data_IF_422225834327
#
_entry.id   IF_422225834327
#
_cell.length_a   1.000
_cell.length_b   1.000
_cell.length_c   1.000
_cell.angle_alpha   90.00
_cell.angle_beta   90.00
_cell.angle_gamma   90.00
#
_symmetry.space_group_name_H-M   'P 1'
#
loop_
_entity.id
_entity.type
_entity.pdbx_description
1 polymer ?
#
# COMPACT_ATOMS: atom_id res chain seq x y z
N UNK A 1 -5.61 -0.63 -15.92
CA UNK A 1 -4.59 -1.11 -15.01
C UNK A 1 -3.62 -1.09 -15.64
N UNK A 2 -2.66 -0.70 -14.14
CA UNK A 2 -0.90 -0.44 -14.69
C UNK A 2 -0.17 -1.52 -13.59
N UNK A 3 0.86 -1.88 -14.01
CA UNK A 3 1.50 -2.48 -13.14
C UNK A 3 3.20 -1.97 -12.54
N UNK A 4 3.39 -2.05 -11.64
CA UNK A 4 4.64 -1.51 -11.14
C UNK A 4 5.77 -2.43 -9.77
N UNK A 5 6.35 -1.72 -9.69
CA UNK A 5 7.39 -1.97 -8.35
C UNK A 5 7.57 -1.25 -7.00
N UNK A 6 7.69 -1.54 -6.16
CA UNK A 6 8.75 -0.79 -4.70
C UNK A 6 10.17 -0.39 -5.66
N UNK A 7 10.19 0.79 -5.83
CA UNK A 7 11.70 1.41 -6.57
C UNK A 7 12.76 1.48 -5.52
N UNK A 8 14.02 1.83 -5.11
CA UNK A 8 14.82 2.59 -4.62
C UNK A 8 14.17 4.04 -4.93
N UNK A 9 15.34 4.93 -3.50
CA UNK A 9 15.06 6.14 -3.78
C UNK A 9 16.78 6.63 -3.58
N UNK A 10 17.56 5.88 -3.42
CA UNK A 10 18.90 5.75 -3.16
C UNK A 10 19.44 7.23 -3.82
N UNK A 11 19.94 8.45 -3.60
CA UNK A 11 20.28 9.54 -3.30
C UNK A 11 19.20 10.77 -3.48
N UNK A 12 18.23 10.06 -3.99
CA UNK A 12 17.29 11.46 -4.43
C UNK A 12 16.28 10.62 -4.55
N UNK A 13 14.50 10.97 -4.12
CA UNK A 13 13.73 11.16 -4.33
C UNK A 13 12.90 11.14 -6.38
N UNK A 14 14.16 12.03 -6.66
CA UNK A 14 14.25 12.21 -8.05
C UNK A 14 14.76 11.16 -9.12
N UNK A 15 15.42 10.01 -8.15
CA UNK A 15 15.57 8.78 -9.07
C UNK A 15 14.34 7.51 -9.14
N UNK A 16 13.59 7.59 -8.24
CA UNK A 16 13.05 6.67 -8.16
C UNK A 16 12.12 6.66 -9.40
N UNK A 17 11.00 7.89 -11.11
CA UNK A 17 10.98 7.59 -11.80
C UNK A 17 11.80 7.41 -12.70
N UNK A 18 12.85 7.37 -12.55
CA UNK A 18 14.11 6.55 -13.74
C UNK A 18 13.93 5.08 -13.37
N UNK A 19 14.26 4.91 -12.26
CA UNK A 19 14.58 3.30 -11.47
C UNK A 19 13.31 2.63 -11.97
N UNK A 20 11.80 3.28 -11.86
CA UNK A 20 11.10 2.73 -12.48
C UNK A 20 11.04 2.42 -13.69
N UNK A 21 11.63 3.77 -14.73
CA UNK A 21 11.54 3.60 -15.97
C UNK A 21 12.54 2.31 -16.46
N UNK A 22 13.56 2.42 -16.03
CA UNK A 22 14.66 1.29 -16.11
C UNK A 22 13.90 -0.54 -15.58
N UNK A 23 13.45 0.06 -14.95
CA UNK A 23 12.29 -1.59 -14.37
C UNK A 23 11.41 -1.44 -15.19
N UNK A 24 11.50 -1.05 -16.23
CA UNK A 24 10.27 -1.27 -17.35
C UNK A 24 8.71 -1.30 -16.40
N UNK A 25 8.33 -0.41 -15.43
CA UNK A 25 7.32 0.06 -14.47
C UNK A 25 6.39 1.18 -15.30
N UNK A 26 4.99 0.38 -15.30
CA UNK A 26 3.70 1.46 -15.93
C UNK A 26 3.79 2.32 -14.75
N UNK A 27 3.69 2.19 -13.46
CA UNK A 27 3.59 3.01 -12.37
C UNK A 27 4.41 2.75 -11.30
N UNK A 28 4.30 2.89 -10.05
CA UNK A 28 5.38 2.75 -9.05
C UNK A 28 5.63 3.11 -7.20
N UNK A 29 5.60 2.56 -6.45
CA UNK A 29 5.68 3.09 -5.19
C UNK A 29 7.07 3.54 -5.00
N UNK A 30 7.33 4.35 -3.95
CA UNK A 30 8.74 4.67 -3.34
C UNK A 30 8.69 4.87 -1.41
N UNK A 31 9.30 4.69 -0.85
CA UNK A 31 9.05 5.69 0.16
C UNK A 31 9.98 6.96 0.09
N UNK A 32 9.65 7.81 0.19
CA UNK A 32 9.91 9.52 0.44
C UNK A 32 10.80 9.72 1.59
N UNK A 33 11.09 8.74 2.11
CA UNK A 33 12.45 8.86 3.43
C UNK A 33 12.56 7.88 3.67
N UNK A 34 13.70 7.60 4.43
CA UNK A 34 14.23 6.32 4.96
C UNK A 34 12.94 5.65 5.93
N UNK A 35 13.28 4.18 5.54
CA UNK A 35 11.74 3.38 6.04
C UNK A 35 12.34 2.99 7.27
N UNK A 36 13.58 3.43 7.95
CA UNK A 36 14.32 2.89 9.09
C UNK A 36 14.41 3.48 10.37
N UNK A 37 14.33 5.35 9.87
CA UNK A 37 14.07 6.36 10.89
C UNK A 37 15.00 6.94 10.26
N UNK A 38 15.40 8.40 10.67
CA UNK A 38 15.99 9.36 10.49
C UNK A 38 15.02 10.53 10.06
N UNK A 39 15.43 11.98 9.69
CA UNK A 39 14.71 13.13 9.35
C UNK A 39 14.29 12.68 7.77
N UNK A 40 13.03 13.03 7.48
CA UNK A 40 12.95 12.95 5.65
C UNK A 40 13.94 14.13 4.86
N UNK A 41 14.46 13.81 3.84
CA UNK A 41 15.34 14.49 3.19
C UNK A 41 14.70 15.62 2.64
N UNK A 42 14.56 17.11 2.59
CA UNK A 42 14.02 18.25 2.00
C UNK A 42 14.05 18.03 0.61
N UNK A 43 12.88 18.82 0.14
CA UNK A 43 12.16 18.54 -1.20
C UNK A 43 12.37 19.77 -1.21
N UNK A 44 13.87 20.27 -2.35
CA UNK A 44 13.94 21.49 -2.86
C UNK A 44 13.09 21.73 -4.20
N UNK A 45 12.98 22.91 -4.85
CA UNK A 45 12.29 22.99 -6.39
C UNK A 45 13.22 22.00 -7.24
N UNK A 46 13.84 22.39 -7.58
CA UNK A 46 14.88 21.39 -8.26
C UNK A 46 14.74 19.65 -8.72
N UNK A 47 14.57 18.92 -6.98
CA UNK A 47 14.38 17.67 -6.71
C UNK A 47 12.95 17.20 -7.33
N UNK A 48 11.65 18.64 -6.87
CA UNK A 48 10.31 18.14 -7.33
C UNK A 48 10.25 18.76 -8.96
N UNK A 49 10.51 19.02 -9.39
CA UNK A 49 10.80 19.45 -10.78
C UNK A 49 11.17 18.36 -11.74
N UNK A 50 12.61 17.60 -11.05
CA UNK A 50 12.76 16.76 -11.57
C UNK A 50 11.97 15.52 -11.65
N UNK A 51 11.40 15.01 -10.15
CA UNK A 51 10.66 13.97 -10.23
C UNK A 51 9.67 14.19 -11.28
N UNK A 52 8.82 15.15 -11.53
CA UNK A 52 7.82 15.62 -11.89
C UNK A 52 8.14 15.18 -13.39
N UNK A 53 9.04 16.05 -14.09
CA UNK A 53 9.55 15.71 -15.21
C UNK A 53 9.76 14.77 -15.81
N UNK A 54 10.71 13.66 -14.61
CA UNK A 54 11.09 12.72 -15.22
C UNK A 54 9.83 11.69 -15.01
N UNK A 55 8.65 11.88 -14.32
CA UNK A 55 7.76 10.62 -14.20
C UNK A 55 6.48 11.12 -15.62
N UNK A 56 6.58 11.76 -15.96
CA UNK A 56 5.96 12.63 -17.41
C UNK A 56 6.21 11.87 -18.86
N UNK A 57 8.13 12.15 -18.82
CA UNK A 57 8.93 12.00 -19.39
C UNK A 57 8.95 10.59 -20.01
N UNK A 58 8.81 9.86 -19.19
CA UNK A 58 8.45 8.13 -18.93
C UNK A 58 7.25 7.87 -19.21
N UNK A 59 6.31 8.51 -18.81
CA UNK A 59 4.80 8.58 -19.45
C UNK A 59 4.56 7.04 -18.35
N UNK A 60 5.11 7.32 -16.95
CA UNK A 60 4.72 6.62 -15.75
C UNK A 60 3.17 6.96 -15.45
N UNK A 61 2.39 6.53 -15.06
CA UNK A 61 0.57 6.74 -15.07
C UNK A 61 0.18 6.91 -13.78
N UNK A 62 1.28 6.59 -12.87
CA UNK A 62 0.41 6.92 -11.10
C UNK A 62 2.10 6.19 -10.25
N UNK A 63 2.17 7.42 -9.03
CA UNK A 63 3.60 7.08 -8.01
C UNK A 63 2.43 7.27 -7.00
N UNK A 64 3.52 6.31 -5.79
CA UNK A 64 2.50 5.88 -4.55
C UNK A 64 3.88 6.14 -3.67
N UNK A 65 3.35 6.39 -2.31
CA UNK A 65 4.51 6.65 -1.56
C UNK A 65 3.99 5.81 -0.62
N UNK A 66 4.45 4.86 0.14
CA UNK A 66 4.63 4.12 0.95
C UNK A 66 5.75 4.73 2.40
N UNK A 67 4.94 4.82 3.57
CA UNK A 67 4.97 5.25 5.03
C UNK A 67 6.20 4.35 5.61
N UNK A 68 6.99 4.78 6.31
CA UNK A 68 8.17 4.14 7.00
C UNK A 68 7.70 2.60 8.14
N UNK A 69 8.10 1.79 8.52
CA UNK A 69 7.66 0.45 9.22
C UNK A 69 7.37 1.15 10.54
N UNK A 70 8.17 1.94 10.90
CA UNK A 70 7.89 2.04 12.10
C UNK A 70 6.87 2.95 12.61
N UNK A 71 5.68 3.00 12.04
CA UNK A 71 4.18 3.93 12.27
C UNK A 71 3.73 3.03 13.19
N UNK A 72 3.38 3.39 13.89
CA UNK A 72 2.64 3.18 15.11
C UNK A 72 1.39 3.65 16.34
N UNK A 73 0.23 4.13 15.48
CA UNK A 73 -1.02 4.59 16.10
C UNK A 73 -1.61 4.31 17.60
N UNK A 74 -0.98 2.89 17.39
CA UNK A 74 -2.03 2.40 18.66
C UNK A 74 -0.64 2.18 20.17
N UNK A 75 0.75 2.82 19.66
CA UNK A 75 1.90 2.36 20.77
C UNK A 75 1.00 3.34 22.01
N UNK A 76 1.43 2.76 23.20
CA UNK A 76 1.29 3.96 24.67
C UNK A 76 2.29 4.36 24.67
N UNK A 77 3.29 4.46 23.90
CA UNK A 77 4.50 5.17 24.00
C UNK A 77 3.81 6.62 23.21
N UNK A 78 3.82 8.18 23.91
CA UNK A 78 2.69 8.96 22.99
C UNK A 78 3.85 9.76 22.07
N UNK A 79 5.09 9.31 22.22
CA UNK A 79 6.30 9.91 21.30
C UNK A 79 5.78 9.23 20.15
N UNK A 80 6.16 7.53 20.17
CA UNK A 80 5.74 7.25 19.11
C UNK A 80 4.53 7.41 18.37
N UNK A 81 3.21 7.24 19.18
CA UNK A 81 1.98 7.54 18.93
C UNK A 81 1.74 9.52 17.97
N UNK A 82 2.50 10.45 18.28
CA UNK A 82 2.65 11.17 17.95
C UNK A 82 3.34 11.77 16.91
N UNK A 83 4.37 11.42 16.89
CA UNK A 83 5.42 10.74 15.81
C UNK A 83 4.83 10.11 14.19
N UNK A 84 4.22 9.14 14.54
CA UNK A 84 3.87 8.69 13.38
C UNK A 84 2.50 9.58 12.44
N UNK A 85 2.06 10.37 13.79
CA UNK A 85 0.61 10.99 13.17
C UNK A 85 1.51 12.49 12.82
N UNK A 86 2.43 12.92 12.69
CA UNK A 86 3.35 13.80 12.46
C UNK A 86 4.02 13.37 10.94
N UNK A 87 4.47 12.27 11.09
CA UNK A 87 4.91 11.57 9.41
C UNK A 87 3.81 10.96 8.63
N UNK A 88 2.90 10.96 8.81
CA UNK A 88 1.45 11.07 8.02
C UNK A 88 1.06 12.43 6.92
N UNK A 89 0.93 13.42 8.40
CA UNK A 89 0.75 14.76 7.98
C UNK A 89 2.31 15.19 6.46
N UNK A 90 3.28 15.16 7.18
CA UNK A 90 4.85 15.50 6.54
C UNK A 90 4.59 14.75 5.43
N UNK A 91 4.10 12.86 5.08
CA UNK A 91 4.25 12.33 4.11
C UNK A 91 3.28 12.79 2.40
N UNK A 92 1.93 13.01 3.38
CA UNK A 92 0.72 13.91 2.73
C UNK A 92 0.91 14.51 1.72
N UNK A 93 1.95 16.37 2.83
CA UNK A 93 2.57 16.80 2.09
C UNK A 93 3.27 16.80 1.10
N UNK A 94 4.13 16.02 1.30
CA UNK A 94 5.55 15.47 0.49
C UNK A 94 4.86 15.25 -0.49
N UNK A 95 3.43 13.93 -0.62
CA UNK A 95 3.49 13.43 -1.84
C UNK A 95 2.66 14.69 -2.73
N UNK A 96 1.93 15.79 -2.12
CA UNK A 96 0.75 16.58 -3.19
C UNK A 96 2.26 17.39 -3.24
N UNK A 97 3.40 17.85 -2.98
CA UNK A 97 4.41 18.41 -3.38
C UNK A 97 4.83 18.02 -5.17
N UNK A 98 5.11 16.71 -5.28
CA UNK A 98 5.39 15.50 -5.77
C UNK A 98 4.48 15.30 -6.85
N UNK A 99 3.67 15.66 -6.70
CA UNK A 99 2.76 15.71 -7.61
C UNK A 99 2.05 13.56 -7.49
N UNK A 100 2.46 13.13 -6.09
CA UNK A 100 2.28 11.75 -5.94
C UNK A 100 0.49 11.19 -5.44
N UNK A 101 -0.33 10.69 -5.93
CA UNK A 101 -1.26 9.99 -6.42
C UNK A 101 -1.95 9.53 -4.35
N UNK A 102 -1.43 8.59 -3.75
CA UNK A 102 -1.39 7.84 -3.00
C UNK A 102 -0.23 7.82 -1.88
N UNK A 103 -0.57 7.79 -0.70
CA UNK A 103 0.08 7.87 0.40
C UNK A 103 -1.02 6.71 1.28
N UNK A 104 0.48 5.31 1.74
CA UNK A 104 -0.12 4.27 2.22
C UNK A 104 0.58 4.17 3.43
N UNK A 105 -0.34 3.32 4.69
CA UNK A 105 0.21 3.13 5.99
C UNK A 105 -0.39 1.86 6.49
N UNK A 106 0.79 1.18 6.99
CA UNK A 106 0.28 0.30 8.25
C UNK A 106 -0.43 1.17 9.37
N UNK A 107 -1.08 0.17 10.13
CA UNK A 107 -1.69 0.87 11.71
C UNK A 107 -0.99 1.12 12.89
N UNK A 108 -0.37 0.07 12.45
CA UNK A 108 0.62 -0.52 14.27
C UNK A 108 -0.17 -1.59 14.84
N UNK A 109 0.28 -2.16 15.77
CA UNK A 109 -0.33 -2.93 16.77
C UNK A 109 -0.62 -2.36 18.20
N UNK A 110 -1.83 -3.25 17.94
CA UNK A 110 -2.45 -3.09 19.68
C UNK A 110 -2.00 -3.76 20.79
N UNK A 111 -0.74 -3.99 20.54
CA UNK A 111 0.30 -4.83 21.70
C UNK A 111 0.08 -4.57 23.20
N UNK A 112 0.25 -3.03 23.31
CA UNK A 112 0.33 -2.13 24.39
C UNK A 112 -1.15 -2.21 25.25
N UNK A 113 -2.10 -1.68 24.61
CA UNK A 113 -3.30 -1.62 24.42
C UNK A 113 -4.58 -2.19 24.53
N UNK A 114 -4.50 -3.42 23.50
CA UNK A 114 -5.42 -4.07 23.74
C UNK A 114 -6.13 -3.56 22.75
N UNK A 115 -7.20 -4.41 21.70
CA UNK A 115 -7.28 -4.51 20.56
C UNK A 115 -8.88 -3.05 20.37
N UNK A 116 -9.32 -2.97 21.27
CA UNK A 116 -10.78 -1.85 21.21
C UNK A 116 -10.04 -0.42 21.64
N UNK A 117 -9.38 -0.49 22.68
CA UNK A 117 -8.51 0.65 22.54
C UNK A 117 -7.75 1.15 21.23
N UNK A 118 -7.23 0.49 20.91
CA UNK A 118 -6.19 0.44 19.39
C UNK A 118 -6.91 1.13 18.45
N UNK A 119 -8.23 0.10 17.95
CA UNK A 119 -9.08 0.64 16.75
C UNK A 119 -9.13 2.59 17.22
N UNK A 120 -9.72 2.55 18.21
CA UNK A 120 -10.10 3.95 18.73
C UNK A 120 -8.79 4.94 18.60
N UNK A 121 -7.84 4.66 19.05
CA UNK A 121 -6.66 5.15 19.46
C UNK A 121 -6.01 5.84 17.73
N UNK A 122 -6.11 4.42 16.81
CA UNK A 122 -5.94 4.54 15.25
C UNK A 122 -6.56 5.39 14.59
N UNK A 123 -8.17 5.51 15.01
CA UNK A 123 -8.77 6.52 14.59
C UNK A 123 -8.80 7.93 14.69
N UNK A 124 -8.59 7.82 16.15
CA UNK A 124 -7.86 9.73 16.48
C UNK A 124 -6.86 10.13 15.73
N UNK A 125 -5.73 9.11 15.72
CA UNK A 125 -4.81 9.41 14.94
C UNK A 125 -4.36 9.65 13.75
N UNK A 126 -5.56 8.83 12.95
CA UNK A 126 -6.27 8.96 11.36
C UNK A 126 -6.75 10.49 11.33
N UNK A 127 -7.44 10.87 12.23
CA UNK A 127 -8.44 12.18 11.83
C UNK A 127 -7.44 13.13 12.08
N UNK A 128 -6.49 12.51 13.19
CA UNK A 128 -5.37 14.16 13.64
C UNK A 128 -4.73 14.37 12.30
N UNK A 129 -4.15 13.18 11.53
CA UNK A 129 -2.67 13.34 10.69
C UNK A 129 -3.82 13.66 9.49
N UNK A 130 -4.77 13.48 9.29
CA UNK A 130 -5.61 14.56 8.18
C UNK A 130 -6.47 15.90 8.42
N UNK A 131 -6.56 16.51 9.96
CA UNK A 131 -6.71 17.57 10.13
C UNK A 131 -5.56 18.58 9.72
N UNK A 132 -6.05 19.56 8.92
CA UNK A 132 -5.62 20.57 8.12
C UNK A 132 -4.77 20.89 7.17
N UNK A 133 -5.03 19.33 6.41
CA UNK A 133 -4.90 19.10 4.91
C UNK A 133 -5.15 19.29 4.34
N UNK A 134 -4.79 19.81 3.32
CA UNK A 134 -5.35 20.75 1.89
C UNK A 134 -4.94 19.74 0.46
N UNK A 135 -4.01 19.16 1.04
CA UNK A 135 -2.88 18.66 -0.71
C UNK A 135 -3.92 17.45 -1.27
N UNK A 136 -3.57 17.48 -2.19
CA UNK A 136 -3.90 16.61 -3.55
C UNK A 136 -4.00 15.37 -2.98
N UNK A 137 -2.85 14.47 -2.34
CA UNK A 137 -3.16 13.08 -2.53
C UNK A 137 -3.94 12.35 -1.73
N UNK A 138 -3.94 11.15 -1.74
CA UNK A 138 -4.91 10.39 -0.63
C UNK A 138 -4.26 9.74 0.30
N UNK A 139 -5.12 9.55 1.36
CA UNK A 139 -4.23 8.53 2.58
C UNK A 139 -4.76 7.27 2.35
N UNK A 140 -4.48 5.81 2.05
CA UNK A 140 -4.89 4.36 1.88
C UNK A 140 -4.51 3.85 2.91
N UNK A 141 -5.26 3.08 3.96
CA UNK A 141 -5.05 1.80 4.70
C UNK A 141 -4.38 0.83 4.32
N UNK A 142 -3.39 -0.05 4.74
CA UNK A 142 -3.00 -0.95 4.43
C UNK A 142 -3.96 -2.43 4.96
N UNK A 143 -4.04 -3.38 4.45
CA UNK A 143 -4.44 -4.17 5.35
C UNK A 143 -3.23 -5.02 5.41
N UNK A 144 -3.30 -5.84 6.96
CA UNK A 144 -1.75 -6.61 7.52
C UNK A 144 -1.79 -8.31 7.74
N UNK A 145 -0.66 -8.64 7.31
CA UNK A 145 -0.92 -10.66 7.64
C UNK A 145 -1.41 -10.76 9.18
N UNK A 146 -1.58 -10.04 10.21
CA UNK A 146 -1.90 -10.33 11.11
C UNK A 146 -1.09 -11.04 12.44
N UNK A 147 -0.13 -11.10 11.78
CA UNK A 147 1.33 -11.27 12.69
C UNK A 147 1.24 -10.37 13.95
N UNK A 148 1.34 -11.37 14.85
CA UNK A 148 0.93 -10.98 16.39
C UNK A 148 0.02 -9.97 16.70
N UNK A 149 -0.08 -8.93 17.01
CA UNK A 149 -1.46 -8.11 17.64
C UNK A 149 -1.79 -6.50 16.27
N UNK A 150 -0.89 -7.08 15.09
CA UNK A 150 -1.15 -5.83 13.98
C UNK A 150 -2.13 -5.65 13.52
N UNK A 151 -2.77 -4.52 13.51
CA UNK A 151 -4.15 -4.21 13.10
C UNK A 151 -4.43 -3.66 11.52
N UNK A 152 -5.66 -3.84 11.29
CA UNK A 152 -6.25 -4.38 9.93
C UNK A 152 -6.05 -5.68 9.44
N UNK A 153 -5.77 -6.46 10.33
CA UNK A 153 -5.27 -8.03 9.59
C UNK A 153 -7.16 -8.51 8.70
N UNK A 154 -8.09 -8.20 9.37
CA UNK A 154 -9.46 -7.88 8.61
C UNK A 154 -10.01 -6.59 8.66
N UNK A 155 -11.40 -7.14 7.18
CA UNK A 155 -12.11 -5.64 6.50
C UNK A 155 -12.51 -5.08 7.68
N UNK A 156 -13.58 -5.94 8.48
CA UNK A 156 -13.71 -5.02 9.84
C UNK A 156 -13.68 -3.78 10.62
N UNK A 157 -12.14 -4.02 10.60
CA UNK A 157 -11.25 -3.16 11.47
C UNK A 157 -10.70 -1.67 9.93
N UNK A 158 -10.81 -2.16 9.26
CA UNK A 158 -10.31 -0.89 8.37
C UNK A 158 -11.84 -0.78 7.81
N UNK A 159 -13.07 -1.02 7.60
CA UNK A 159 -13.82 -0.67 7.12
C UNK A 159 -14.26 0.38 8.59
N UNK A 160 -14.15 0.16 9.92
CA UNK A 160 -14.39 1.32 10.60
C UNK A 160 -13.51 1.87 10.54
N UNK A 161 -12.71 1.94 10.48
CA UNK A 161 -11.68 2.87 10.55
C UNK A 161 -11.73 3.93 9.18
N UNK A 162 -12.25 3.45 7.90
CA UNK A 162 -12.89 4.80 6.77
C UNK A 162 -13.93 5.53 7.30
N UNK A 163 -14.75 4.44 8.17
CA UNK A 163 -16.35 5.38 8.53
C UNK A 163 -15.77 6.64 9.03
N UNK A 164 -14.80 6.65 10.37
CA UNK A 164 -14.49 7.47 11.04
C UNK A 164 -13.72 8.47 10.25
N UNK A 165 -13.15 8.22 8.77
CA UNK A 165 -12.95 9.38 8.43
C UNK A 165 -13.68 9.84 7.32
N UNK A 166 -14.66 9.50 7.08
CA UNK A 166 -16.00 9.92 6.21
C UNK A 166 -16.21 11.21 6.01
N UNK A 167 -15.72 12.20 6.63
CA UNK A 167 -16.12 13.70 6.84
C UNK A 167 -14.85 14.33 6.76
N UNK A 168 -13.65 13.71 6.32
CA UNK A 168 -12.70 14.33 6.13
C UNK A 168 -12.55 14.82 4.35
N UNK A 169 -12.12 16.19 4.59
CA UNK A 169 -12.14 16.45 2.81
C UNK A 169 -10.87 15.57 2.07
N UNK A 170 -10.04 15.28 2.61
CA UNK A 170 -8.80 14.36 1.95
C UNK A 170 -9.78 12.69 1.76
N UNK A 171 -9.65 12.80 0.61
CA UNK A 171 -10.04 11.10 0.06
C UNK A 171 -9.08 10.02 0.80
N UNK A 172 -10.07 9.28 1.06
CA UNK A 172 -9.07 7.80 1.74
C UNK A 172 -9.65 6.42 1.02
N UNK A 173 -8.93 5.58 1.66
CA UNK A 173 -9.51 4.04 0.95
C UNK A 173 -8.43 2.97 1.52
N UNK A 174 -8.65 2.08 0.35
CA UNK A 174 -7.55 0.75 0.82
C UNK A 174 -6.49 0.76 -0.15
N UNK A 175 -5.58 0.58 0.00
CA UNK A 175 -4.28 -0.43 -0.57
C UNK A 175 -4.96 -2.15 0.07
N UNK A 176 -5.02 -2.62 -0.86
CA UNK A 176 -5.34 -3.94 -0.74
C UNK A 176 -3.78 -4.92 -1.06
N UNK A 177 -2.89 -5.90 0.06
CA UNK A 177 -1.79 -6.46 -0.32
C UNK A 177 -2.63 -8.08 -0.19
N UNK A 178 -2.07 -8.76 -1.11
CA UNK A 178 -2.47 -9.71 -1.42
C UNK A 178 -2.06 -10.91 -0.72
N UNK A 179 -0.39 -10.97 -0.52
CA UNK A 179 0.00 -11.88 0.84
C UNK A 179 -0.33 -11.66 1.93
N UNK A 180 -0.83 -10.40 2.82
CA UNK A 180 -1.29 -10.35 3.78
C UNK A 180 -2.83 -10.65 3.28
N UNK A 181 -3.80 -10.27 2.58
CA UNK A 181 -4.94 -11.18 3.02
C UNK A 181 -4.97 -12.45 2.88
N UNK A 182 -3.77 -13.17 1.91
CA UNK A 182 -4.31 -14.72 2.01
C UNK A 182 -3.31 -14.74 3.48
N UNK A 183 -2.76 -14.46 4.19
CA UNK A 183 -2.28 -15.41 5.40
C UNK A 183 -2.61 -14.52 6.80
N UNK A 184 -3.37 -13.49 6.30
CA UNK A 184 -5.07 -12.80 7.71
C UNK A 184 -6.18 -14.13 7.33
N UNK A 185 -6.27 -15.26 6.43
CA UNK A 185 -7.23 -16.06 6.09
C UNK A 185 -8.20 -15.80 4.86
N UNK A 186 -7.93 -14.65 4.25
CA UNK A 186 -8.56 -14.59 2.50
C UNK A 186 -8.17 -15.01 1.57
N UNK A 187 -8.37 -16.24 1.18
CA UNK A 187 -8.16 -17.22 0.42
C UNK A 187 -8.62 -16.30 -1.09
N UNK A 188 -7.03 -16.67 -1.75
CA UNK A 188 -6.60 -16.01 -3.10
C UNK A 188 -6.55 -16.87 -4.33
N UNK A 189 -6.57 -18.45 -3.94
CA UNK A 189 -5.63 -19.31 -4.94
C UNK A 189 -6.46 -20.24 -5.91
N UNK A 190 -7.99 -20.08 -5.65
CA UNK A 190 -8.75 -20.27 -7.09
C UNK A 190 -9.48 -19.09 -7.35
N UNK A 191 -10.01 -18.88 -8.53
CA UNK A 191 -11.09 -18.27 -9.13
C UNK A 191 -12.33 -17.82 -8.05
N UNK A 192 -13.56 -19.29 -7.40
CA UNK A 192 -13.95 -19.25 -6.59
C UNK A 192 -13.38 -18.46 -4.94
N UNK A 193 -12.38 -19.16 -4.68
CA UNK A 193 -12.05 -18.40 -3.81
C UNK A 193 -11.47 -16.31 -3.43
N UNK A 194 -10.95 -16.43 -4.51
CA UNK A 194 -10.89 -14.48 -4.92
C UNK A 194 -12.18 -13.91 -5.17
N UNK A 195 -13.16 -14.59 -5.53
CA UNK A 195 -14.46 -14.13 -5.84
C UNK A 195 -14.90 -14.05 -4.63
N UNK A 196 -15.16 -15.34 -3.80
CA UNK A 196 -15.82 -15.23 -2.41
C UNK A 196 -14.69 -14.06 -1.66
N UNK A 197 -13.46 -14.12 -1.45
CA UNK A 197 -12.35 -12.54 -0.88
C UNK A 197 -12.87 -11.59 -1.50
N UNK A 198 -12.74 -10.86 -2.67
CA UNK A 198 -13.68 -9.66 -3.12
C UNK A 198 -14.86 -9.33 -2.76
N UNK A 199 -16.00 -10.36 -2.72
CA UNK A 199 -17.68 -10.42 -2.51
C UNK A 199 -17.84 -9.61 -0.66
N UNK A 200 -16.65 -10.72 -0.55
CA UNK A 200 -16.50 -9.90 1.13
C UNK A 200 -16.04 -9.07 1.42
N UNK A 201 -15.15 -8.25 1.11
CA UNK A 201 -14.11 -7.27 0.62
C UNK A 201 -15.62 -5.76 0.67
N UNK A 202 -16.28 -6.04 -0.76
CA UNK A 202 -17.34 -5.72 -1.38
C UNK A 202 -18.39 -5.18 -0.31
N UNK A 203 -18.76 -6.24 0.58
CA UNK A 203 -19.92 -6.08 1.76
C UNK A 203 -19.58 -5.50 2.59
N UNK A 204 -18.14 -5.61 3.00
CA UNK A 204 -17.58 -5.09 4.27
C UNK A 204 -16.76 -3.54 4.01
N UNK A 205 -16.28 -3.48 3.10
CA UNK A 205 -15.90 -1.90 3.03
C UNK A 205 -16.48 -1.10 1.91
N UNK A 206 -16.58 -2.03 0.94
CA UNK A 206 -17.67 -1.59 -0.34
C UNK A 206 -15.94 -1.34 -2.16
N UNK A 207 -15.90 -1.96 -3.07
CA UNK A 207 -15.51 -2.10 -3.58
C UNK A 207 -14.62 -0.65 -4.29
N UNK A 208 -14.93 0.34 -3.94
CA UNK A 208 -14.84 1.78 -4.60
C UNK A 208 -13.72 2.01 -3.64
N UNK A 209 -13.24 2.08 -2.60
CA UNK A 209 -12.65 2.07 -1.41
C UNK A 209 -11.49 1.45 -2.12
N UNK A 210 -11.53 0.29 -2.41
CA UNK A 210 -10.34 -0.22 -3.03
C UNK A 210 -8.95 0.59 -4.31
N UNK A 211 -8.20 1.26 -3.82
CA UNK A 211 -7.70 1.50 -5.05
C UNK A 211 -6.05 1.66 -5.34
N UNK A 212 -5.29 0.79 -4.57
CA UNK A 212 -4.60 0.02 -4.94
C UNK A 212 -4.43 -1.51 -4.47
N UNK A 213 -3.53 -2.12 -5.19
CA UNK A 213 -3.43 -3.67 -4.73
C UNK A 213 -1.66 -3.47 -4.68
N UNK A 214 -1.30 -4.27 -3.41
CA UNK A 214 0.20 -4.56 -3.30
C UNK A 214 0.19 -6.26 -3.34
N UNK A 215 0.73 -6.50 -4.95
CA UNK A 215 0.58 -8.09 -5.23
C UNK A 215 1.74 -8.78 -5.27
N UNK A 216 1.69 -9.57 -4.05
CA UNK A 216 2.61 -9.49 -3.66
C UNK A 216 1.93 -11.56 -3.34
N UNK A 217 3.02 -12.47 -3.88
CA UNK A 217 2.27 -13.96 -4.01
C UNK A 217 2.93 -14.17 -2.15
N UNK A 218 2.63 -15.28 -1.61
CA UNK A 218 3.00 -15.74 -0.01
C UNK A 218 3.61 -17.12 -0.36
N UNK A 219 4.88 -16.59 0.36
CA UNK A 219 5.71 -18.26 0.97
C UNK A 219 5.24 -18.57 2.20
N UNK A 220 4.20 -18.00 3.20
CA UNK A 220 3.55 -18.87 4.45
C UNK A 220 2.12 -19.01 3.95
N UNK A 221 1.20 -19.84 4.45
CA UNK A 221 -0.04 -20.36 4.21
C UNK A 221 -0.79 -19.54 4.10
N UNK A 222 -1.99 -20.05 4.44
CA UNK A 222 -3.10 -19.41 4.37
C UNK A 222 -3.57 -19.51 6.13
N UNK A 223 -3.86 -17.85 6.40
CA UNK A 223 -4.49 -18.02 7.78
C UNK A 223 -2.61 -18.34 9.05
N UNK A 224 -1.97 -18.13 8.22
CA UNK A 224 -0.61 -18.47 9.16
C UNK A 224 -0.41 -17.08 9.61
N UNK A 225 -0.73 -16.33 9.04
CA UNK A 225 -0.29 -15.24 10.14
C UNK A 225 1.34 -14.38 10.26
N UNK A 226 1.83 -14.44 9.01
CA UNK A 226 3.18 -14.39 8.38
C UNK A 226 3.36 -13.49 7.02
N UNK A 227 4.04 -12.02 7.21
CA UNK A 227 4.26 -11.38 6.13
C UNK A 227 5.56 -11.98 5.68
N UNK A 228 5.15 -12.70 4.42
CA UNK A 228 6.49 -13.36 3.94
C UNK A 228 5.75 -13.52 2.20
N UNK A 229 6.18 -12.40 1.61
CA UNK A 229 5.92 -12.58 0.36
C UNK A 229 7.29 -13.16 -0.73
N UNK A 230 6.65 -13.45 -1.29
CA UNK A 230 7.21 -14.39 -2.88
C UNK A 230 6.87 -14.32 -4.27
N UNK A 231 7.35 -14.21 -4.85
CA UNK A 231 8.18 -13.86 -6.67
C UNK A 231 6.65 -14.49 -7.09
N UNK A 232 6.05 -14.06 -8.17
CA UNK A 232 4.30 -14.05 -8.31
C UNK A 232 4.49 -15.48 -9.18
N UNK A 233 3.70 -16.77 -8.21
CA UNK A 233 3.73 -17.92 -9.23
C UNK A 233 4.24 -19.13 -8.36
N UNK A 234 5.52 -18.40 -7.25
CA UNK A 234 6.35 -19.12 -6.80
C UNK A 234 6.26 -19.71 -5.46
N UNK A 235 4.77 -18.84 -4.75
CA UNK A 235 4.23 -18.89 -3.57
C UNK A 235 3.02 -19.68 -3.43
N UNK A 236 2.20 -19.49 -2.60
CA UNK A 236 1.10 -20.39 -1.84
C UNK A 236 -0.02 -19.49 -2.46
N UNK A 237 -0.05 -18.55 -3.06
CA UNK A 237 -1.19 -17.65 -3.88
C UNK A 237 -1.65 -18.25 -5.37
N UNK A 238 -0.12 -18.71 -6.01
CA UNK A 238 -0.16 -19.12 -7.36
C UNK A 238 -0.97 -18.01 -8.53
N UNK A 239 -0.29 -18.60 -9.56
CA UNK A 239 -0.61 -17.90 -10.52
C UNK A 239 -2.37 -17.72 -10.75
N UNK A 240 -2.98 -18.50 -10.33
CA UNK A 240 -4.41 -18.78 -11.27
C UNK A 240 -5.21 -17.24 -10.15
N UNK A 241 -4.86 -17.05 -8.81
CA UNK A 241 -5.31 -15.90 -8.15
C UNK A 241 -4.95 -14.64 -8.79
N UNK A 242 -3.80 -14.75 -9.49
CA UNK A 242 -3.32 -13.12 -9.58
C UNK A 242 -4.14 -12.88 -11.08
N UNK A 243 -4.15 -14.44 -11.83
CA UNK A 243 -5.13 -14.33 -13.38
C UNK A 243 -6.27 -13.36 -12.37
N UNK A 244 -7.04 -14.59 -11.85
CA UNK A 244 -8.51 -14.09 -11.38
C UNK A 244 -8.46 -12.48 -11.30
N UNK A 245 -7.54 -11.90 -10.12
CA UNK A 245 -7.68 -10.52 -9.78
C UNK A 245 -7.46 -9.80 -11.20
N UNK A 246 -6.34 -9.85 -11.80
CA UNK A 246 -5.96 -9.07 -13.10
C UNK A 246 -7.19 -8.79 -14.10
N UNK A 247 -8.09 -9.78 -14.24
CA UNK A 247 -9.56 -10.22 -15.36
C UNK A 247 -10.60 -9.77 -14.28
N UNK A 248 -10.53 -9.38 -13.33
CA UNK A 248 -11.74 -8.75 -12.55
C UNK A 248 -12.22 -7.60 -13.08
N UNK A 249 -13.52 -7.93 -13.75
CA UNK A 249 -14.15 -6.51 -14.39
C UNK A 249 -14.31 -5.26 -13.55
N UNK A 250 -14.40 -5.34 -12.32
CA UNK A 250 -14.53 -4.27 -11.09
C UNK A 250 -13.17 -3.68 -10.62
N UNK A 251 -11.74 -4.04 -11.06
CA UNK A 251 -10.37 -3.64 -10.66
C UNK A 251 -9.92 -3.46 -11.85
N UNK A 252 -10.36 -3.28 -12.63
CA UNK A 252 -9.85 -2.78 -14.17
C UNK A 252 -9.19 -1.42 -14.49
N UNK A 253 -9.50 -0.62 -13.21
CA UNK A 253 -8.83 1.12 -12.91
C UNK A 253 -7.72 0.84 -11.58
N UNK A 254 -7.56 -0.43 -10.90
CA UNK A 254 -6.72 -0.45 -9.96
C UNK A 254 -5.85 -1.01 -9.96
N UNK A 255 -4.83 0.14 -10.24
CA UNK A 255 -3.11 -0.47 -10.26
C UNK A 255 -2.41 -1.51 -9.34
N UNK A 256 -1.51 -2.05 -10.16
CA UNK A 256 -1.11 -2.93 -8.97
C UNK A 256 0.44 -3.05 -8.92
N UNK A 257 1.06 -3.00 -7.70
CA UNK A 257 2.23 -2.57 -7.29
C UNK A 257 2.89 -3.96 -6.57
N UNK A 258 4.10 -4.58 -6.68
CA UNK A 258 4.73 -5.61 -6.62
C UNK A 258 5.70 -4.93 -5.63
N UNK A 259 6.01 -5.77 -4.16
CA UNK A 259 6.71 -5.79 -3.01
C UNK A 259 7.46 -6.90 -3.20
N UNK A 260 8.09 -8.10 -4.26
CA UNK A 260 8.53 -9.00 -3.98
C UNK A 260 9.70 -8.68 -3.69
N UNK A 261 10.89 -10.22 -3.28
CA UNK A 261 11.76 -9.90 -2.90
C UNK A 261 13.15 -9.21 -3.67
N UNK A 262 13.97 -8.35 -3.87
CA UNK A 262 14.48 -7.67 -4.46
C UNK A 262 16.20 -8.68 -4.81
N UNK A 263 15.54 -9.73 -5.52
CA UNK A 263 16.81 -10.52 -5.98
C UNK A 263 17.53 -10.29 -7.37
N UNK A 264 16.58 -9.67 -8.27
CA UNK A 264 16.72 -9.43 -9.38
C UNK A 264 15.73 -10.10 -10.72
N UNK A 265 14.30 -11.22 -9.74
CA UNK A 265 13.95 -11.54 -10.53
C UNK A 265 12.49 -10.31 -10.39
N UNK A 266 12.10 -9.05 -9.37
CA UNK A 266 11.10 -8.95 -9.71
C UNK A 266 10.74 -8.18 -10.83
N UNK A 267 11.65 -7.95 -11.71
CA UNK A 267 11.72 -7.66 -13.36
C UNK A 267 10.61 -8.49 -14.08
N UNK A 268 10.54 -9.76 -13.90
CA UNK A 268 9.87 -11.11 -14.33
C UNK A 268 8.77 -10.97 -13.59
N UNK A 269 8.56 -10.62 -12.58
CA UNK A 269 7.39 -10.70 -11.62
C UNK A 269 6.33 -10.02 -12.55
N UNK A 270 6.70 -8.47 -12.94
CA UNK A 270 6.25 -7.61 -13.47
C UNK A 270 5.87 -8.08 -15.23
N UNK A 271 6.76 -8.64 -15.77
CA UNK A 271 6.51 -9.34 -16.91
C UNK A 271 5.35 -10.35 -16.94
N UNK A 272 5.27 -11.18 -15.85
CA UNK A 272 4.08 -11.39 -15.53
C UNK A 272 2.96 -11.52 -15.88
N UNK A 273 2.70 -10.23 -14.82
CA UNK A 273 1.58 -9.83 -14.55
C UNK A 273 1.03 -8.85 -15.91
N UNK A 274 1.97 -8.29 -16.86
CA UNK A 274 1.70 -7.53 -18.06
C UNK A 274 1.25 -8.57 -19.03
N UNK A 275 1.81 -10.18 -18.75
CA UNK A 275 1.23 -10.85 -19.71
C UNK A 275 0.39 -11.83 -19.50
N UNK A 276 -0.15 -11.61 -17.80
CA UNK A 276 -1.80 -12.38 -17.59
C UNK A 276 -2.72 -11.25 -18.12
N UNK A 277 -2.15 -9.87 -17.86
CA UNK A 277 -3.50 -9.37 -18.29
C UNK A 277 -3.42 -9.14 -19.96
N UNK A 278 -2.23 -9.84 -21.09
CA UNK A 278 -3.10 -10.00 -22.04
C UNK A 278 -3.89 -11.02 -22.45
N UNK A 279 -3.88 -11.79 -21.67
CA UNK A 279 -4.57 -13.37 -21.89
C UNK A 279 -5.94 -13.93 -21.84
N UNK A 280 -6.40 -12.40 -21.47
CA UNK A 280 -8.26 -12.38 -21.69
C UNK A 280 -8.79 -13.78 -21.44
#
# INVERSE_FOLDING_TARGET
MQFGLHVSIAGSVASAPINAHEAKCECFQMFSRSPRGGPAPVLTNDVVTAFKSNSERFGLAGSYIHTPYYINFASANSRIRYGSINIIKEELERASLLGVTYVMTHLGSAKDIGEKAALKQVAEGLQKALDGYRGTAALLLENSAGAGKVIGDNFEDLSFLLKQLANSPTQTGICFDTCHAFTSGYDLRTPTAVKKTLDTFNITIGIEHLKLIHANDSMAGLGEHKDRHEHIGLGKIGIEGFRTLINHPKLKEVNMVLETPHDGKEIDDLATLKKLRAEK
#
